data_IF_716738083763
#
_entry.id   IF_716738083763
#
_cell.length_a   1.000
_cell.length_b   1.000
_cell.length_c   1.000
_cell.angle_alpha   90.00
_cell.angle_beta   90.00
_cell.angle_gamma   90.00
#
_symmetry.space_group_name_H-M   'P 1'
#
loop_
_entity.id
_entity.type
_entity.pdbx_description
1 polymer ?
#
# COMPACT_ATOMS: atom_id res chain seq x y z
N UNK A 1 21.60 -3.98 -26.02
CA UNK A 1 21.70 -5.10 -25.17
C UNK A 1 21.97 -4.20 -23.98
N UNK A 2 21.48 -4.55 -22.78
CA UNK A 2 21.27 -3.61 -21.54
C UNK A 2 22.89 -3.90 -20.95
N UNK A 3 23.80 -2.96 -20.31
CA UNK A 3 24.61 -2.85 -20.08
C UNK A 3 23.98 -3.67 -18.29
N UNK A 4 25.22 -4.82 -18.56
CA UNK A 4 25.50 -5.62 -17.04
C UNK A 4 26.29 -5.12 -16.31
N UNK A 5 26.71 -4.57 -15.21
CA UNK A 5 27.66 -4.61 -14.33
C UNK A 5 27.91 -5.77 -12.99
N UNK A 6 29.09 -6.37 -13.22
CA UNK A 6 29.76 -7.32 -12.40
C UNK A 6 29.29 -7.65 -10.80
N UNK A 7 28.75 -7.39 -9.92
CA UNK A 7 29.11 -7.05 -8.88
C UNK A 7 30.03 -8.08 -7.31
N UNK A 8 30.66 -7.99 -6.65
CA UNK A 8 31.54 -9.30 -5.43
C UNK A 8 30.47 -9.08 -4.44
N UNK A 9 30.13 -9.94 -3.87
CA UNK A 9 29.44 -9.59 -2.21
C UNK A 9 30.27 -11.12 -1.58
N UNK A 10 30.12 -10.78 -0.45
CA UNK A 10 30.34 -11.56 0.70
C UNK A 10 29.01 -12.25 1.24
N UNK A 11 28.56 -13.22 1.58
CA UNK A 11 27.24 -13.94 2.37
C UNK A 11 28.12 -15.16 3.24
N UNK A 12 27.78 -15.01 4.26
CA UNK A 12 27.44 -16.27 5.24
C UNK A 12 27.35 -17.56 4.74
N UNK A 13 28.26 -18.38 4.86
CA UNK A 13 28.25 -19.82 4.31
C UNK A 13 27.01 -20.33 4.47
N UNK A 14 25.84 -20.41 5.89
CA UNK A 14 24.86 -20.76 5.94
C UNK A 14 23.68 -20.46 5.34
N UNK A 15 23.84 -19.07 4.78
CA UNK A 15 23.21 -18.24 4.03
C UNK A 15 22.88 -18.93 2.56
N UNK A 16 24.61 -19.07 2.07
CA UNK A 16 25.01 -19.68 0.56
C UNK A 16 24.40 -21.49 0.77
N UNK A 17 24.22 -21.82 1.42
CA UNK A 17 24.02 -23.24 1.61
C UNK A 17 21.86 -23.45 1.54
N UNK A 18 21.90 -22.75 1.81
CA UNK A 18 20.56 -22.97 1.59
C UNK A 18 19.59 -22.42 0.34
N UNK A 19 20.51 -21.17 0.08
CA UNK A 19 20.51 -21.06 -1.70
C UNK A 19 20.25 -21.75 -2.25
N UNK A 20 21.86 -22.89 -2.11
CA UNK A 20 21.78 -23.63 -3.76
C UNK A 20 20.80 -24.56 -3.20
N UNK A 21 20.21 -25.19 -2.21
CA UNK A 21 19.34 -26.22 -1.85
C UNK A 21 18.16 -25.88 -2.93
N UNK A 22 17.85 -24.55 -2.39
CA UNK A 22 16.42 -24.01 -3.35
C UNK A 22 17.26 -24.11 -5.09
N UNK A 23 17.95 -23.00 -5.70
CA UNK A 23 18.53 -23.60 -6.66
C UNK A 23 18.72 -24.63 -7.14
N UNK A 24 19.28 -25.86 -6.24
CA UNK A 24 19.02 -27.01 -7.52
C UNK A 24 17.88 -27.72 -7.24
N UNK A 25 16.61 -27.44 -6.58
CA UNK A 25 15.08 -27.82 -6.43
C UNK A 25 14.85 -27.26 -7.57
N UNK A 26 14.95 -25.85 -7.56
CA UNK A 26 14.40 -25.56 -9.25
C UNK A 26 14.63 -25.23 -10.20
N UNK A 27 16.54 -26.04 -10.06
CA UNK A 27 16.64 -26.21 -11.44
C UNK A 27 17.24 -25.04 -12.24
N UNK A 28 17.85 -23.99 -11.10
CA UNK A 28 18.19 -22.64 -11.72
C UNK A 28 19.31 -22.77 -11.25
N UNK A 29 20.22 -21.25 -11.76
CA UNK A 29 21.47 -20.92 -10.99
C UNK A 29 21.76 -19.66 -9.93
N UNK A 30 22.67 -19.92 -9.22
CA UNK A 30 22.81 -19.17 -8.07
C UNK A 30 22.29 -17.46 -8.84
N UNK A 31 22.98 -17.01 -9.78
CA UNK A 31 23.32 -15.72 -10.67
C UNK A 31 21.40 -15.66 -10.87
N UNK A 32 20.79 -16.28 -11.21
CA UNK A 32 19.41 -16.37 -11.77
C UNK A 32 18.77 -15.57 -10.27
N UNK A 33 18.65 -16.44 -9.38
CA UNK A 33 18.35 -16.80 -8.37
C UNK A 33 18.42 -15.34 -7.51
N UNK A 34 19.55 -14.88 -7.37
CA UNK A 34 19.90 -13.56 -6.89
C UNK A 34 19.41 -12.49 -7.57
N UNK A 35 19.42 -12.43 -9.21
CA UNK A 35 18.47 -11.22 -9.83
C UNK A 35 17.45 -11.38 -9.71
N UNK A 36 16.81 -12.39 -9.64
CA UNK A 36 15.53 -12.36 -8.74
C UNK A 36 14.64 -11.83 -7.50
N UNK A 37 15.66 -12.17 -6.41
CA UNK A 37 15.39 -11.94 -4.78
C UNK A 37 15.81 -10.54 -5.11
N UNK A 38 16.20 -9.60 -5.79
CA UNK A 38 16.89 -8.47 -5.83
C UNK A 38 15.76 -7.64 -6.30
N UNK A 39 15.45 -8.08 -7.54
CA UNK A 39 13.83 -7.35 -8.30
C UNK A 39 12.58 -7.86 -6.86
N UNK A 40 12.34 -8.44 -6.43
CA UNK A 40 11.07 -8.84 -5.90
C UNK A 40 11.72 -7.56 -4.66
N UNK A 41 13.08 -7.51 -3.93
CA UNK A 41 12.99 -6.80 -2.74
C UNK A 41 13.41 -5.56 -3.20
N UNK A 42 13.55 -5.12 -4.51
CA UNK A 42 13.35 -3.57 -4.78
C UNK A 42 11.98 -3.32 -4.76
N UNK A 43 11.28 -4.32 -5.37
CA UNK A 43 9.48 -3.99 -5.38
C UNK A 43 8.77 -3.99 -4.05
N UNK A 44 8.96 -4.80 -3.48
CA UNK A 44 8.44 -4.71 -1.61
C UNK A 44 8.68 -3.68 -1.32
N UNK A 45 10.26 -3.09 -1.36
CA UNK A 45 10.64 -1.45 -0.94
C UNK A 45 10.22 -0.42 -1.42
N UNK A 46 9.63 -0.47 -2.61
CA UNK A 46 8.82 0.61 -3.67
C UNK A 46 7.45 0.59 -2.75
N UNK A 47 6.75 -0.62 -2.85
CA UNK A 47 5.48 -0.78 -2.00
C UNK A 47 5.24 -0.37 -0.84
N UNK A 48 5.98 -0.50 -0.22
CA UNK A 48 6.27 0.23 1.30
C UNK A 48 6.69 1.56 1.50
N UNK A 49 7.66 1.47 0.87
CA UNK A 49 7.18 3.41 0.52
C UNK A 49 5.99 4.18 0.09
N UNK A 50 5.46 3.08 -0.93
CA UNK A 50 3.68 4.39 -1.54
C UNK A 50 3.44 4.12 -0.40
N UNK A 51 2.87 2.97 0.67
CA UNK A 51 2.39 2.81 1.39
C UNK A 51 2.09 4.20 2.56
N UNK A 52 3.35 4.08 2.77
CA UNK A 52 4.34 5.04 4.02
C UNK A 52 3.63 6.73 3.57
N UNK A 53 4.10 6.84 2.15
CA UNK A 53 3.83 8.12 1.80
C UNK A 53 2.45 8.37 1.62
N UNK A 54 1.57 7.65 1.08
CA UNK A 54 -0.33 7.55 1.14
C UNK A 54 -1.08 8.26 2.25
N UNK A 55 -0.30 6.98 3.72
CA UNK A 55 -0.46 7.33 5.49
C UNK A 55 -0.03 9.09 5.43
N UNK A 56 0.85 9.59 5.39
CA UNK A 56 1.51 10.23 5.56
C UNK A 56 1.11 11.75 5.12
N UNK A 57 0.34 11.53 3.90
CA UNK A 57 -0.24 12.26 2.78
C UNK A 57 -2.04 12.30 3.37
N UNK A 58 -2.35 11.29 3.57
CA UNK A 58 -3.72 11.48 4.47
C UNK A 58 -3.90 11.96 5.81
N UNK A 59 -2.60 11.66 6.48
CA UNK A 59 -2.57 12.58 8.02
C UNK A 59 -2.45 14.17 7.91
N UNK A 60 -1.52 14.35 6.52
CA UNK A 60 -1.50 15.79 6.09
C UNK A 60 -2.90 16.47 6.27
N UNK A 61 -3.58 15.87 5.16
CA UNK A 61 -4.55 16.61 4.74
C UNK A 61 -6.01 16.23 5.22
N UNK A 62 -5.66 15.40 6.77
CA UNK A 62 -6.94 14.93 7.66
C UNK A 62 -7.40 16.01 8.19
N UNK A 63 -7.59 17.35 8.50
CA UNK A 63 -8.23 18.55 8.80
C UNK A 63 -8.86 18.99 7.61
N UNK A 64 -8.51 19.05 6.54
CA UNK A 64 -9.20 19.61 5.40
C UNK A 64 -10.20 18.88 4.70
N UNK A 65 -9.73 17.39 4.49
CA UNK A 65 -10.45 15.83 4.34
C UNK A 65 -12.03 15.87 5.62
N UNK A 66 -11.55 16.27 7.00
CA UNK A 66 -12.32 16.46 7.68
C UNK A 66 -13.80 17.42 7.50
N UNK A 67 -13.13 18.64 7.42
CA UNK A 67 -14.17 19.56 7.40
C UNK A 67 -15.18 20.07 5.47
N UNK A 68 -14.50 19.39 4.53
CA UNK A 68 -15.11 18.82 3.39
C UNK A 68 -15.96 17.78 3.31
N UNK A 69 -16.01 16.61 4.44
CA UNK A 69 -16.97 15.54 4.85
C UNK A 69 -17.96 16.54 5.88
N UNK A 70 -17.94 17.49 6.87
CA UNK A 70 -18.72 17.90 7.11
C UNK A 70 -19.16 19.48 6.71
N UNK A 71 -18.56 19.87 5.69
CA UNK A 71 -19.69 20.90 4.82
C UNK A 71 -21.38 20.70 4.34
N UNK A 72 -22.03 20.77 4.77
CA UNK A 72 -23.46 20.74 4.15
C UNK A 72 -24.13 19.52 4.82
N UNK A 73 -23.14 18.65 5.82
CA UNK A 73 -23.44 17.23 6.21
C UNK A 73 -24.66 17.66 7.34
N UNK A 74 -24.80 18.72 8.29
CA UNK A 74 -25.95 19.03 9.42
C UNK A 74 -27.33 19.67 8.61
N UNK A 75 -27.30 20.47 7.38
CA UNK A 75 -28.40 20.53 6.49
C UNK A 75 -29.02 19.61 5.69
N UNK A 76 -27.90 18.63 5.37
CA UNK A 76 -28.49 17.39 4.32
C UNK A 76 -29.67 16.51 5.94
N UNK A 77 -29.15 16.40 6.76
CA UNK A 77 -29.25 15.59 8.02
C UNK A 77 -30.99 16.55 8.67
N UNK A 78 -30.93 17.73 8.23
CA UNK A 78 -32.05 18.50 8.96
C UNK A 78 -33.30 18.75 8.23
N UNK A 79 -32.92 18.63 6.36
CA UNK A 79 -33.88 18.52 5.49
C UNK A 79 -34.47 16.89 5.18
N UNK A 80 -33.25 15.66 5.32
CA UNK A 80 -33.81 14.33 5.39
C UNK A 80 -35.06 14.53 6.45
N UNK A 81 -34.83 14.75 7.60
CA UNK A 81 -35.28 14.60 9.19
C UNK A 81 -36.52 15.21 8.66
N UNK A 82 -36.70 16.33 8.20
CA UNK A 82 -38.16 16.84 7.50
C UNK A 82 -39.20 16.54 6.74
N UNK A 83 -38.22 15.74 5.52
CA UNK A 83 -38.50 14.85 4.35
C UNK A 83 -39.52 13.63 5.42
N UNK A 84 -39.21 13.17 6.36
CA UNK A 84 -39.18 11.66 6.80
C UNK A 84 -40.41 12.06 7.47
N UNK A 85 -40.60 13.50 8.91
CA UNK A 85 -41.31 13.78 9.14
C UNK A 85 -42.76 14.33 8.34
N UNK A 86 -42.29 14.74 7.52
CA UNK A 86 -44.11 15.16 6.42
C UNK A 86 -44.31 13.65 6.10
N UNK A 87 -43.70 13.08 5.71
CA UNK A 87 -43.82 11.58 4.84
C UNK A 87 -44.66 10.51 6.05
N UNK A 88 -44.32 10.74 7.03
CA UNK A 88 -45.02 10.08 8.12
C UNK A 88 -46.11 10.92 8.92
N UNK A 89 -46.60 12.00 8.61
CA UNK A 89 -48.03 12.70 8.67
C UNK A 89 -47.78 13.59 10.23
N UNK A 90 -46.27 13.01 10.60
CA UNK A 90 -46.34 14.16 12.19
C UNK A 90 -46.34 15.25 12.08
N UNK A 91 -46.58 15.87 11.72
CA UNK A 91 -46.36 17.62 11.67
C UNK A 91 -47.13 18.06 13.15
N UNK A 92 -46.00 18.50 13.72
CA UNK A 92 -46.27 19.21 14.89
C UNK A 92 -47.14 20.56 14.61
N UNK A 93 -48.31 20.13 15.06
CA UNK A 93 -49.18 21.37 15.22
C UNK A 93 -48.76 22.68 16.00
#
# INVERSE_FOLDING_TARGET
MAETKRITVSLPNSLLKEVDFIVSMEKKNRSEFIKEAMKLYIREKRRMEVSQRLKDGYVEMSKINLALAEIGFEQDMAELSQYETNLTGCEKM
#
